data_IF_942503029954
#
_entry.id   IF_942503029954
#
_cell.length_a   1.000
_cell.length_b   1.000
_cell.length_c   1.000
_cell.angle_alpha   90.00
_cell.angle_beta   90.00
_cell.angle_gamma   90.00
#
_symmetry.space_group_name_H-M   'P 1'
#
loop_
_entity.id
_entity.type
_entity.pdbx_description
1 polymer ?
#
# COMPACT_ATOMS: atom_id res chain seq x y z
N UNK A 1 -19.52 24.25 5.64
CA UNK A 1 -18.18 23.28 5.69
C UNK A 1 -18.38 22.59 6.73
N UNK A 2 -18.12 21.04 6.32
CA UNK A 2 -18.96 20.07 6.72
C UNK A 2 -17.54 19.87 8.28
N UNK A 3 -17.34 18.92 8.81
CA UNK A 3 -16.66 18.99 10.31
C UNK A 3 -15.03 18.55 9.94
N UNK A 4 -15.46 17.27 9.23
CA UNK A 4 -14.50 16.52 8.57
C UNK A 4 -13.63 16.79 7.32
N UNK A 5 -14.34 17.81 6.61
CA UNK A 5 -13.49 18.82 5.50
C UNK A 5 -13.42 19.89 7.08
N UNK A 6 -13.49 20.79 7.54
CA UNK A 6 -12.44 21.34 8.32
C UNK A 6 -11.27 21.00 9.03
N UNK A 7 -11.37 19.53 9.08
CA UNK A 7 -10.28 18.65 10.32
C UNK A 7 -9.62 18.39 9.10
N UNK A 8 -9.48 18.04 7.68
CA UNK A 8 -8.73 17.54 6.46
C UNK A 8 -8.42 18.94 6.04
N UNK A 9 -8.88 20.48 5.97
CA UNK A 9 -8.29 21.74 5.59
C UNK A 9 -7.24 21.83 6.74
N UNK A 10 -7.35 21.80 8.09
CA UNK A 10 -6.53 22.01 9.01
C UNK A 10 -4.80 21.64 8.86
N UNK A 11 -5.05 20.02 8.14
CA UNK A 11 -3.24 19.12 7.96
C UNK A 11 -2.76 20.36 7.23
N UNK A 12 -3.29 21.56 6.39
CA UNK A 12 -2.47 21.72 5.52
C UNK A 12 -1.97 23.04 5.86
N UNK A 13 -2.41 23.93 7.03
CA UNK A 13 -2.59 25.09 7.87
C UNK A 13 -2.67 25.88 6.07
N UNK A 14 -1.59 26.87 5.95
CA UNK A 14 -1.87 27.96 5.49
C UNK A 14 -1.74 27.76 3.73
N UNK A 15 -1.13 26.47 3.38
CA UNK A 15 -1.45 25.70 2.44
C UNK A 15 -3.00 25.08 1.35
N UNK A 16 -3.88 26.11 1.03
CA UNK A 16 -5.26 25.93 0.87
C UNK A 16 -5.12 25.07 -0.52
N UNK A 17 -3.96 25.57 -1.62
CA UNK A 17 -3.87 24.77 -2.78
C UNK A 17 -4.05 22.89 -2.44
N UNK A 18 -3.09 22.72 -1.30
CA UNK A 18 -3.05 20.97 -0.79
C UNK A 18 -4.16 21.28 -0.51
N UNK A 19 -4.87 21.66 0.50
CA UNK A 19 -6.39 21.52 0.79
C UNK A 19 -7.49 21.27 0.25
N UNK A 20 -7.49 22.09 -0.90
CA UNK A 20 -8.23 22.26 -2.15
C UNK A 20 -7.90 20.66 -2.93
N UNK A 21 -6.72 20.45 -3.19
CA UNK A 21 -6.29 18.85 -3.99
C UNK A 21 -6.94 18.00 -2.86
N UNK A 22 -6.38 18.22 -1.45
CA UNK A 22 -7.30 17.04 -1.00
C UNK A 22 -8.06 16.84 -0.63
N UNK A 23 -9.31 17.73 -0.71
CA UNK A 23 -10.38 17.63 -0.55
C UNK A 23 -11.36 17.05 -2.37
N UNK A 24 -10.84 17.22 -2.93
CA UNK A 24 -11.32 16.59 -4.09
C UNK A 24 -10.81 15.51 -4.43
N UNK A 25 -9.82 15.29 -4.50
CA UNK A 25 -9.03 14.03 -4.11
C UNK A 25 -9.85 12.79 -3.19
N UNK A 26 -10.19 12.96 -1.85
CA UNK A 26 -10.71 12.21 -1.27
C UNK A 26 -12.09 12.01 -1.62
N UNK A 27 -12.83 13.51 -1.87
CA UNK A 27 -14.21 13.06 -2.03
C UNK A 27 -14.47 12.29 -3.31
N UNK A 28 -13.56 12.69 -4.70
CA UNK A 28 -13.69 11.79 -5.88
C UNK A 28 -12.81 11.41 -6.48
N UNK A 29 -12.00 10.00 -4.96
CA UNK A 29 -10.90 9.22 -5.39
C UNK A 29 -11.01 8.36 -6.82
N UNK A 30 -12.09 7.60 -6.94
CA UNK A 30 -12.40 6.36 -7.86
C UNK A 30 -12.28 7.39 -9.68
N UNK A 31 -12.90 8.91 -9.84
CA UNK A 31 -13.12 9.38 -10.86
C UNK A 31 -11.41 10.12 -11.09
N UNK A 32 -10.91 10.69 -9.82
CA UNK A 32 -9.65 11.28 -9.95
C UNK A 32 -9.05 9.92 -10.09
N UNK A 33 -8.84 8.99 -9.73
CA UNK A 33 -7.90 7.79 -10.08
C UNK A 33 -8.17 7.65 -11.72
N UNK A 34 -9.27 6.96 -12.43
CA UNK A 34 -9.74 6.63 -13.39
C UNK A 34 -9.26 7.67 -14.76
N UNK A 35 -9.30 9.12 -14.44
CA UNK A 35 -9.23 10.66 -14.67
C UNK A 35 -7.20 10.32 -14.99
N UNK A 36 -7.06 10.24 -14.40
CA UNK A 36 -5.37 10.41 -13.89
C UNK A 36 -4.86 9.14 -14.90
N UNK A 37 -5.08 8.07 -14.78
CA UNK A 37 -4.44 7.13 -15.55
C UNK A 37 -5.14 6.88 -16.81
N UNK A 38 -6.13 7.21 -16.85
CA UNK A 38 -6.16 7.78 -18.62
C UNK A 38 -5.30 8.94 -19.21
N UNK A 39 -5.03 9.98 -18.56
CA UNK A 39 -4.02 10.61 -19.40
C UNK A 39 -2.51 10.10 -19.09
N UNK A 40 -2.32 9.46 -18.20
CA UNK A 40 -0.90 9.25 -17.69
C UNK A 40 -0.42 7.91 -18.52
N UNK A 41 -1.68 6.79 -19.39
CA UNK A 41 -1.56 5.70 -20.29
C UNK A 41 -1.20 6.60 -21.30
N UNK A 42 -2.09 7.65 -22.22
CA UNK A 42 -2.07 8.08 -23.30
C UNK A 42 -0.47 8.88 -23.38
N UNK A 43 -0.05 9.53 -22.28
CA UNK A 43 1.15 10.55 -22.20
C UNK A 43 2.31 8.83 -22.49
N UNK A 44 2.29 8.15 -21.72
CA UNK A 44 3.33 7.46 -21.55
C UNK A 44 3.00 7.00 -23.16
N UNK A 45 1.74 6.49 -23.95
CA UNK A 45 2.07 6.19 -25.50
C UNK A 45 2.61 7.28 -26.12
N UNK A 46 2.26 8.81 -26.17
CA UNK A 46 2.85 9.60 -26.86
C UNK A 46 4.26 10.32 -26.69
N UNK A 47 4.52 10.01 -25.68
CA UNK A 47 5.96 10.63 -25.03
C UNK A 47 6.96 9.60 -24.11
N UNK A 48 7.07 8.08 -24.66
CA UNK A 48 7.64 7.09 -24.15
C UNK A 48 8.69 7.23 -23.29
N UNK A 49 9.65 8.71 -23.56
CA UNK A 49 10.60 9.09 -22.66
C UNK A 49 10.51 10.09 -21.72
N UNK A 50 9.04 10.47 -21.83
CA UNK A 50 8.84 11.60 -21.16
C UNK A 50 8.88 11.44 -19.53
N UNK A 51 9.73 12.39 -18.81
CA UNK A 51 9.61 12.40 -17.38
C UNK A 51 8.69 12.82 -16.65
N UNK A 52 8.18 13.83 -17.26
CA UNK A 52 7.39 15.14 -16.38
C UNK A 52 6.19 14.58 -15.24
N UNK A 53 5.19 13.28 -16.05
CA UNK A 53 4.63 12.64 -15.92
C UNK A 53 4.83 11.97 -14.76
N UNK A 54 5.65 11.08 -14.75
CA UNK A 54 6.75 10.19 -13.88
C UNK A 54 6.73 10.98 -12.52
N UNK A 55 7.64 12.46 -12.73
CA UNK A 55 7.60 13.07 -11.58
C UNK A 55 6.56 13.52 -10.82
N UNK A 56 6.13 14.13 -11.41
CA UNK A 56 4.25 14.90 -10.98
C UNK A 56 3.63 13.66 -9.91
N UNK A 57 3.56 12.36 -10.66
CA UNK A 57 2.72 11.07 -9.79
C UNK A 57 3.50 10.76 -8.80
N UNK A 58 4.86 10.44 -9.15
CA UNK A 58 5.49 9.47 -8.17
C UNK A 58 5.48 9.80 -6.74
N UNK A 59 6.24 10.87 -7.10
CA UNK A 59 6.79 11.88 -5.70
C UNK A 59 5.91 12.16 -4.97
N UNK A 60 4.31 12.02 -4.95
CA UNK A 60 3.35 12.16 -3.83
C UNK A 60 2.71 11.00 -3.60
N UNK A 61 2.69 9.86 -4.18
CA UNK A 61 2.10 8.68 -3.63
C UNK A 61 3.27 7.17 -3.08
N UNK A 62 3.07 7.36 -1.67
CA UNK A 62 4.15 5.99 -1.50
C UNK A 62 3.65 4.88 -0.69
N UNK A 63 4.02 3.91 -0.66
CA UNK A 63 3.73 3.12 0.22
C UNK A 63 4.37 2.18 0.40
N UNK A 64 4.22 1.52 1.61
CA UNK A 64 5.04 0.10 2.18
C UNK A 64 4.09 -0.94 2.38
N UNK A 65 4.91 -2.33 1.93
CA UNK A 65 4.39 -3.18 1.94
C UNK A 65 4.40 -3.79 2.92
N UNK A 66 3.52 -4.39 3.53
CA UNK A 66 3.53 -4.77 4.91
C UNK A 66 3.12 -6.52 4.71
N UNK A 67 3.70 -7.03 5.78
CA UNK A 67 3.23 -8.54 6.01
C UNK A 67 1.90 -8.28 6.91
N UNK A 68 0.88 -9.39 6.38
CA UNK A 68 0.02 -9.96 7.16
C UNK A 68 -0.54 -9.67 8.60
N UNK A 69 0.51 -9.77 9.64
CA UNK A 69 1.19 -9.58 10.71
C UNK A 69 0.90 -8.25 11.62
N UNK A 70 2.00 -7.41 10.26
CA UNK A 70 2.64 -6.15 10.22
C UNK A 70 0.63 -5.17 10.31
N UNK A 71 -0.31 -5.54 9.37
CA UNK A 71 -1.31 -5.01 8.91
C UNK A 71 -2.00 -4.89 9.84
N UNK A 72 -2.00 -6.55 10.68
CA UNK A 72 -3.02 -6.62 11.72
C UNK A 72 -2.73 -5.70 12.85
N UNK A 73 -1.38 -5.86 13.15
CA UNK A 73 -0.90 -4.45 14.42
C UNK A 73 -1.86 -3.36 14.04
N UNK A 74 -1.72 -2.91 13.10
CA UNK A 74 -1.92 -1.09 12.57
C UNK A 74 -3.03 -1.44 12.91
N UNK A 75 -4.33 -2.46 12.46
CA UNK A 75 -5.85 -2.33 12.78
C UNK A 75 -5.70 -2.73 13.99
N UNK A 76 -5.62 -3.18 14.97
CA UNK A 76 -5.78 -3.63 16.35
C UNK A 76 -5.39 -2.19 17.19
N UNK A 77 -4.55 -1.25 17.04
CA UNK A 77 -4.13 -0.27 17.67
C UNK A 77 -5.32 0.86 18.15
N UNK A 78 -4.93 0.88 19.46
CA UNK A 78 -6.02 1.23 20.36
C UNK A 78 -5.31 2.72 21.10
N UNK A 79 -4.32 3.03 20.59
CA UNK A 79 -3.53 4.18 20.90
C UNK A 79 -2.56 5.14 19.79
N UNK A 80 -2.88 6.68 20.06
CA UNK A 80 -1.82 7.34 18.85
C UNK A 80 -0.81 6.95 18.96
N UNK A 81 -0.40 7.08 17.17
CA UNK A 81 1.27 6.43 17.46
C UNK A 81 1.78 8.21 16.28
N UNK A 82 2.79 8.56 16.94
CA UNK A 82 3.56 9.86 15.99
C UNK A 82 4.88 9.22 16.01
N UNK A 83 4.91 9.02 14.73
CA UNK A 83 6.90 8.44 15.03
C UNK A 83 7.69 9.88 14.82
N UNK A 84 8.99 9.50 15.17
CA UNK A 84 9.95 10.60 14.75
C UNK A 84 9.93 10.90 13.38
N UNK A 85 10.16 12.29 12.34
CA UNK A 85 10.49 12.01 11.28
C UNK A 85 11.61 11.51 10.41
N UNK A 86 12.86 11.59 11.69
CA UNK A 86 13.91 10.83 11.18
C UNK A 86 14.09 9.41 10.89
N UNK A 87 13.00 8.34 12.05
CA UNK A 87 13.00 7.43 11.96
C UNK A 87 12.05 7.34 10.79
N UNK A 88 10.43 8.04 10.85
CA UNK A 88 9.79 7.58 9.73
C UNK A 88 10.40 7.77 8.02
N UNK A 89 11.43 8.50 7.85
CA UNK A 89 11.79 8.81 6.37
C UNK A 89 13.30 7.85 6.39
N UNK A 90 13.59 6.56 7.71
CA UNK A 90 13.99 5.27 7.28
C UNK A 90 13.37 4.09 7.06
N UNK A 91 11.88 4.52 7.39
CA UNK A 91 11.43 3.16 7.01
C UNK A 91 10.34 3.56 5.78
N UNK A 92 10.11 4.79 5.36
CA UNK A 92 9.43 4.76 4.34
C UNK A 92 10.49 5.93 3.57
N UNK A 93 11.25 5.23 2.81
CA UNK A 93 13.02 6.72 2.22
C UNK A 93 12.34 7.24 1.51
N UNK A 94 11.45 7.91 1.13
CA UNK A 94 11.08 8.86 -0.08
C UNK A 94 10.67 10.88 0.25
N UNK A 95 11.09 11.52 0.13
CA UNK A 95 10.93 12.85 -0.04
C UNK A 95 9.99 13.49 0.31
N UNK A 96 8.78 12.85 0.45
CA UNK A 96 7.60 13.67 0.26
C UNK A 96 7.07 12.28 1.28
N UNK A 97 5.43 12.32 2.12
CA UNK A 97 4.69 11.63 2.54
C UNK A 97 4.89 10.56 2.77
N UNK A 98 5.79 10.24 4.33
CA UNK A 98 6.62 9.69 4.81
C UNK A 98 6.25 9.42 5.95
N UNK A 99 5.44 10.52 6.59
CA UNK A 99 5.37 10.58 8.46
C UNK A 99 4.55 9.54 8.51
N UNK A 100 4.83 8.68 9.55
CA UNK A 100 4.23 7.76 10.44
C UNK A 100 2.97 8.24 11.43
N UNK A 101 2.03 9.55 11.03
CA UNK A 101 1.02 9.61 12.12
C UNK A 101 -0.39 8.88 12.42
N UNK A 102 -0.65 8.09 13.12
CA UNK A 102 -2.15 7.68 13.68
C UNK A 102 -2.63 8.17 14.61
N UNK A 103 -3.48 9.16 14.32
CA UNK A 103 -4.02 9.85 15.14
C UNK A 103 -5.84 9.24 15.20
N UNK A 104 -6.24 8.97 16.50
CA UNK A 104 -7.61 7.78 16.55
C UNK A 104 -7.18 7.07 15.92
N UNK A 105 -6.56 5.87 15.45
CA UNK A 105 -6.34 4.32 14.99
C UNK A 105 -7.50 3.61 14.92
N UNK A 106 -8.40 3.73 15.75
CA UNK A 106 -9.68 2.71 16.17
C UNK A 106 -10.83 3.41 14.90
N UNK A 107 -10.38 4.61 14.36
CA UNK A 107 -11.41 5.40 13.38
C UNK A 107 -11.53 4.66 12.33
N UNK A 108 -11.82 3.01 11.73
CA UNK A 108 -11.47 2.66 10.68
C UNK A 108 -12.75 2.80 9.82
N UNK A 109 -12.38 3.43 8.45
CA UNK A 109 -13.20 3.35 7.64
C UNK A 109 -13.11 2.37 6.65
N UNK A 110 -13.64 1.31 5.67
CA UNK A 110 -14.38 0.38 4.84
C UNK A 110 -14.68 1.13 3.94
N UNK A 111 -13.85 1.95 2.72
CA UNK A 111 -14.36 2.19 1.31
C UNK A 111 -14.26 1.39 -0.15
N UNK A 112 -15.33 1.19 -1.12
CA UNK A 112 -14.74 0.62 -2.44
C UNK A 112 -13.49 1.25 -2.65
N UNK A 113 -12.50 0.27 -3.38
CA UNK A 113 -11.61 0.48 -3.90
C UNK A 113 -11.46 1.20 -5.07
N UNK A 114 -11.29 2.70 -5.42
CA UNK A 114 -11.28 3.39 -6.33
C UNK A 114 -10.09 2.37 -7.55
N UNK A 115 -9.25 2.42 -7.15
CA UNK A 115 -8.39 1.24 -8.23
C UNK A 115 -9.43 0.14 -8.73
N UNK A 116 -9.80 -1.05 -8.21
CA UNK A 116 -10.22 -2.02 -8.66
C UNK A 116 -11.50 -1.75 -9.43
N UNK A 117 -12.18 -0.03 -9.25
CA UNK A 117 -13.13 0.28 -10.13
C UNK A 117 -12.60 0.93 -11.38
N UNK A 118 -11.32 1.72 -11.02
CA UNK A 118 -10.65 1.74 -12.35
C UNK A 118 -10.74 0.28 -13.18
N UNK A 119 -10.20 -0.93 -12.88
CA UNK A 119 -10.30 -2.32 -13.74
C UNK A 119 -11.55 -2.55 -13.86
N UNK A 120 -12.23 -2.11 -13.60
CA UNK A 120 -13.80 -2.42 -13.95
C UNK A 120 -14.23 -3.70 -12.95
N UNK A 121 -13.65 -3.96 -11.74
CA UNK A 121 -14.30 -4.72 -10.75
C UNK A 121 -15.29 -4.51 -10.66
N UNK A 122 -16.61 -5.18 -10.27
CA UNK A 122 -18.17 -4.73 -9.95
C UNK A 122 -18.96 -5.14 -8.94
N UNK A 123 -18.06 -6.35 -8.28
CA UNK A 123 -18.15 -7.06 -7.28
C UNK A 123 -18.43 -6.28 -5.99
N UNK A 124 -19.39 -5.96 -5.36
CA UNK A 124 -19.47 -5.47 -4.17
C UNK A 124 -18.58 -5.39 -2.85
N UNK A 125 -18.52 -6.89 -3.02
CA UNK A 125 -17.70 -7.70 -1.96
C UNK A 125 -15.69 -7.42 -2.16
N UNK A 126 -15.43 -7.69 -3.34
CA UNK A 126 -14.45 -7.69 -3.61
C UNK A 126 -13.88 -5.67 -3.65
N UNK A 127 -14.94 -5.02 -3.90
CA UNK A 127 -15.10 -3.51 -3.80
C UNK A 127 -14.40 -2.91 -2.51
N UNK A 128 -15.03 -3.13 -1.24
CA UNK A 128 -15.53 -2.43 -0.23
C UNK A 128 -14.30 -2.98 0.52
N UNK A 129 -12.97 -2.58 0.23
CA UNK A 129 -11.80 -3.25 0.80
C UNK A 129 -10.26 -2.04 1.42
N UNK A 130 -10.64 -1.11 1.14
CA UNK A 130 -9.89 -0.12 1.08
C UNK A 130 -10.12 0.77 2.73
N UNK A 131 -9.08 0.17 3.47
CA UNK A 131 -9.16 0.86 4.91
C UNK A 131 -8.66 2.04 4.89
N UNK A 132 -9.41 3.39 5.38
CA UNK A 132 -8.75 4.20 5.97
C UNK A 132 -8.98 3.94 7.30
N UNK A 133 -7.58 4.42 8.45
CA UNK A 133 -6.73 4.15 9.76
C UNK A 133 -6.77 5.48 10.23
N UNK A 134 -7.29 6.02 10.99
CA UNK A 134 -7.31 7.05 11.72
C UNK A 134 -7.46 8.20 10.95
N UNK A 135 -7.41 9.22 11.49
CA UNK A 135 -7.97 10.71 11.05
C UNK A 135 -6.90 11.75 10.34
N UNK A 136 -7.20 12.60 9.63
CA UNK A 136 -8.86 12.73 9.44
C UNK A 136 -9.74 12.33 8.10
N UNK A 137 -9.04 11.25 7.75
CA UNK A 137 -9.26 10.67 6.46
C UNK A 137 -10.20 9.60 6.54
N UNK A 138 -10.68 8.73 8.12
CA UNK A 138 -11.65 7.98 8.33
C UNK A 138 -12.81 8.80 8.08
N UNK A 139 -12.92 10.13 9.15
CA UNK A 139 -13.74 10.65 9.10
C UNK A 139 -14.41 11.43 7.67
N UNK A 140 -13.45 11.68 6.94
CA UNK A 140 -13.76 12.35 6.18
C UNK A 140 -14.24 12.17 5.24
N UNK A 141 -13.80 10.46 4.71
CA UNK A 141 -14.51 9.09 3.93
C UNK A 141 -15.78 8.54 4.32
N UNK A 142 -16.08 8.92 5.70
CA UNK A 142 -17.34 8.36 6.31
C UNK A 142 -18.46 9.67 5.68
N UNK A 143 -18.03 10.59 5.93
CA UNK A 143 -19.03 11.96 6.05
C UNK A 143 -19.36 11.96 4.54
N UNK A 144 -18.46 11.86 3.23
CA UNK A 144 -18.04 12.53 1.77
C UNK A 144 -18.58 10.99 0.67
N UNK A 145 -17.91 10.00 1.45
CA UNK A 145 -17.84 8.49 0.54
C UNK A 145 -19.13 7.69 1.00
N UNK A 146 -19.95 7.50 1.87
CA UNK A 146 -20.63 6.97 1.57
C UNK A 146 -21.89 6.41 1.13
N UNK A 147 -22.69 7.69 0.35
CA UNK A 147 -23.31 7.30 -0.97
C UNK A 147 -22.70 6.79 -2.29
N UNK A 148 -21.52 6.77 -2.26
CA UNK A 148 -20.84 7.35 -3.77
C UNK A 148 -20.13 5.78 -4.00
N UNK A 149 -19.19 5.70 -2.74
CA UNK A 149 -18.34 4.45 -2.39
C UNK A 149 -18.26 3.50 -1.64
N UNK A 150 -19.46 3.50 -0.91
CA UNK A 150 -20.55 2.40 0.24
C UNK A 150 -19.11 2.68 1.32
N UNK A 151 -18.71 3.89 1.50
CA UNK A 151 -18.08 4.30 3.23
C UNK A 151 -18.76 3.76 3.99
N UNK A 152 -18.15 2.92 5.19
CA UNK A 152 -18.73 3.08 6.11
C UNK A 152 -17.52 2.66 7.08
N UNK A 153 -18.12 2.59 8.41
CA UNK A 153 -17.23 2.36 9.72
C UNK A 153 -17.08 0.74 10.04
N UNK A 154 -15.67 0.39 10.44
CA UNK A 154 -16.15 -0.95 10.56
C UNK A 154 -15.23 -1.31 12.10
N UNK A 155 -15.62 -2.10 12.26
CA UNK A 155 -14.46 -2.39 13.61
C UNK A 155 -13.33 -3.19 13.04
N UNK A 156 -12.45 -3.44 14.89
CA UNK A 156 -10.68 -3.49 14.06
C UNK A 156 -11.00 -5.07 13.72
N UNK A 157 -11.80 -6.06 14.31
CA UNK A 157 -12.17 -6.93 13.76
C UNK A 157 -12.79 -7.53 12.55
N UNK A 158 -13.76 -6.79 11.94
CA UNK A 158 -14.23 -6.01 10.56
C UNK A 158 -13.33 -6.02 9.78
N UNK A 159 -12.03 -5.22 10.14
CA UNK A 159 -11.20 -5.04 9.16
C UNK A 159 -9.51 -5.92 8.92
N UNK A 160 -9.98 -6.99 10.53
CA UNK A 160 -9.40 -7.95 10.29
C UNK A 160 -10.00 -9.27 9.08
N UNK A 161 -10.85 -9.89 9.76
CA UNK A 161 -11.76 -10.02 8.41
C UNK A 161 -11.61 -9.71 7.11
N UNK A 162 -11.49 -8.45 6.54
CA UNK A 162 -11.13 -8.00 5.25
C UNK A 162 -10.02 -8.02 4.98
N UNK A 163 -8.97 -8.08 5.81
CA UNK A 163 -7.43 -8.31 5.73
C UNK A 163 -7.01 -9.68 5.50
N UNK A 164 -7.69 -10.42 6.07
CA UNK A 164 -7.52 -12.07 6.05
C UNK A 164 -8.45 -12.75 4.75
N UNK A 165 -9.90 -12.47 4.28
CA UNK A 165 -10.24 -12.39 3.25
C UNK A 165 -9.32 -11.93 1.84
N UNK A 166 -9.14 -11.06 1.78
CA UNK A 166 -7.97 -10.53 0.62
C UNK A 166 -6.68 -11.58 0.51
N UNK A 167 -6.30 -11.76 1.83
CA UNK A 167 -4.92 -12.19 2.08
C UNK A 167 -4.53 -13.65 1.04
N UNK A 168 -6.13 -14.57 1.79
CA UNK A 168 -6.54 -15.86 1.05
C UNK A 168 -6.70 -15.70 -0.63
N UNK A 169 -7.07 -14.31 -1.16
CA UNK A 169 -7.32 -13.82 -2.35
C UNK A 169 -6.24 -13.62 -3.04
N UNK A 170 -4.76 -13.79 -2.06
CA UNK A 170 -3.19 -13.54 -2.70
C UNK A 170 -2.93 -11.97 -2.59
N UNK A 171 -3.72 -10.95 -2.60
CA UNK A 171 -3.63 -9.33 -1.91
C UNK A 171 -2.43 -9.28 -1.40
N UNK A 172 -1.95 -8.51 -1.22
CA UNK A 172 -0.46 -8.09 -0.80
C UNK A 172 -1.15 -6.77 0.11
N UNK A 173 -0.91 -6.20 1.85
CA UNK A 173 -1.41 -5.25 2.46
C UNK A 173 -0.62 -4.24 1.88
N UNK A 174 -0.76 -2.99 2.02
CA UNK A 174 0.28 -2.20 1.86
C UNK A 174 -0.17 -0.86 2.46
N UNK A 175 0.58 -0.23 3.25
CA UNK A 175 0.33 0.96 4.21
C UNK A 175 0.89 1.84 3.22
N UNK A 176 -0.48 3.58 3.27
CA UNK A 176 -0.19 4.81 2.09
C UNK A 176 0.01 5.62 2.87
N UNK A 177 0.81 6.50 1.92
CA UNK A 177 1.56 7.81 2.95
C UNK A 177 0.96 8.54 1.38
N UNK A 178 0.80 10.23 1.77
CA UNK A 178 -0.02 11.09 1.17
C UNK A 178 0.08 12.10 1.35
N UNK A 179 1.32 13.52 0.37
CA UNK A 179 1.47 14.62 0.37
C UNK A 179 -0.77 15.29 0.53
N UNK A 180 -1.19 15.17 0.25
CA UNK A 180 -2.92 15.18 0.40
C UNK A 180 -3.14 14.67 2.02
N UNK A 181 -2.90 13.87 2.38
CA UNK A 181 -2.65 13.37 3.96
C UNK A 181 -2.32 13.88 5.00
N UNK A 182 -1.57 15.22 4.13
CA UNK A 182 -0.51 15.80 5.43
C UNK A 182 0.53 15.53 5.21
N UNK A 183 0.99 14.50 4.29
CA UNK A 183 2.74 13.89 4.32
C UNK A 183 2.43 12.94 5.10
N UNK A 184 1.77 12.27 5.20
CA UNK A 184 1.39 11.08 6.35
C UNK A 184 0.76 9.50 5.38
N UNK A 185 0.60 8.92 6.51
CA UNK A 185 -0.12 7.65 6.71
C UNK A 185 -1.48 7.88 6.78
N UNK A 186 -2.43 7.12 5.48
CA UNK A 186 -3.46 7.18 5.62
C UNK A 186 -4.66 6.03 5.59
N UNK A 187 -4.11 5.32 4.83
CA UNK A 187 -5.04 4.08 4.62
C UNK A 187 -4.14 2.63 4.53
N UNK A 188 -5.08 1.67 4.52
CA UNK A 188 -4.11 0.39 4.24
C UNK A 188 -5.06 0.13 2.86
N UNK A 189 -4.20 -0.61 1.98
CA UNK A 189 -4.84 -0.91 1.01
C UNK A 189 -4.21 -2.86 1.15
N UNK A 190 -5.93 -3.87 0.37
CA UNK A 190 -5.56 -5.06 0.36
C UNK A 190 -6.03 -4.95 -1.03
N UNK A 191 -4.57 -5.15 -2.05
CA UNK A 191 -4.35 -5.17 -3.46
C UNK A 191 -3.92 -6.69 -3.64
N UNK A 192 -4.34 -7.01 -4.81
CA UNK A 192 -3.51 -7.92 -5.48
C UNK A 192 -2.91 -6.81 -6.40
N UNK A 193 -1.25 -7.71 -6.81
CA UNK A 193 -1.14 -6.88 -7.99
C UNK A 193 -1.45 -6.59 -9.21
N UNK A 194 -2.38 -6.97 -9.07
CA UNK A 194 -3.53 -6.70 -10.47
C UNK A 194 -4.23 -5.88 -10.38
N UNK A 195 -4.59 -5.51 -9.52
CA UNK A 195 -5.37 -4.19 -9.73
C UNK A 195 -4.72 -3.22 -8.81
N UNK A 196 -3.43 -2.82 -8.29
CA UNK A 196 -3.08 -1.51 -7.84
C UNK A 196 -2.11 -1.32 -9.11
N UNK A 197 -2.92 0.22 -9.23
CA UNK A 197 -2.65 0.80 -10.16
C UNK A 197 -0.98 1.65 -9.58
N UNK A 198 -0.67 1.79 -8.46
CA UNK A 198 0.86 1.82 -8.44
C UNK A 198 1.60 1.00 -8.99
N UNK A 199 1.67 -0.45 -8.33
CA UNK A 199 2.18 -1.54 -8.37
C UNK A 199 2.10 -1.79 -10.32
N UNK A 200 1.37 -1.48 -10.98
CA UNK A 200 1.09 -1.60 -12.74
C UNK A 200 2.15 -0.57 -12.83
N UNK A 201 2.33 0.39 -12.37
CA UNK A 201 2.90 1.78 -12.89
C UNK A 201 4.44 1.38 -12.22
N UNK A 202 4.48 0.92 -11.31
CA UNK A 202 6.00 0.53 -11.09
C UNK A 202 6.75 -0.28 -12.43
N UNK A 203 5.81 -1.27 -12.34
CA UNK A 203 6.37 -2.43 -13.65
C UNK A 203 6.28 -2.04 -15.15
N UNK A 204 5.43 -0.89 -15.38
CA UNK A 204 5.71 -0.61 -16.45
C UNK A 204 6.86 0.53 -16.39
N UNK A 205 7.20 1.01 -15.79
CA UNK A 205 8.13 2.17 -15.32
C UNK A 205 9.62 1.31 -15.71
N UNK A 206 9.81 0.33 -15.05
CA UNK A 206 10.68 -1.05 -15.19
C UNK A 206 10.46 -0.90 -16.82
N UNK A 207 10.02 -1.88 -17.16
CA UNK A 207 9.38 -2.46 -18.79
C UNK A 207 9.98 -1.24 -19.52
N UNK A 208 9.83 0.17 -19.57
CA UNK A 208 10.59 0.85 -20.18
C UNK A 208 11.68 1.57 -20.03
N UNK A 209 12.32 1.09 -18.96
CA UNK A 209 13.62 1.27 -18.60
C UNK A 209 13.84 2.34 -18.82
N UNK A 210 12.85 3.47 -17.86
CA UNK A 210 13.13 4.53 -17.27
C UNK A 210 13.87 4.77 -16.29
N UNK A 211 15.20 5.21 -16.72
CA UNK A 211 16.05 5.56 -15.93
C UNK A 211 15.63 6.37 -14.23
N UNK A 212 16.16 6.06 -13.07
CA UNK A 212 15.56 6.19 -12.27
C UNK A 212 14.09 6.24 -12.15
N UNK A 213 13.49 4.75 -11.90
CA UNK A 213 11.92 4.35 -12.23
C UNK A 213 11.42 4.86 -10.96
N UNK A 214 10.37 5.86 -10.83
CA UNK A 214 10.18 6.60 -9.20
C UNK A 214 9.48 5.22 -8.41
N UNK A 215 10.35 5.38 -7.59
CA UNK A 215 9.79 4.03 -6.39
C UNK A 215 8.73 4.58 -5.79
N UNK A 216 7.67 3.89 -5.67
CA UNK A 216 6.60 4.34 -4.86
C UNK A 216 6.08 3.48 -3.84
N UNK A 217 6.84 2.23 -4.14
CA UNK A 217 6.66 1.00 -2.93
C UNK A 217 8.32 0.71 -2.16
N UNK A 218 8.31 0.91 -0.72
CA UNK A 218 9.12 0.14 -0.21
C UNK A 218 8.80 -1.50 -0.22
N UNK A 219 9.89 -2.15 0.46
CA UNK A 219 9.69 -3.55 0.37
C UNK A 219 9.53 -3.36 2.00
N UNK A 220 9.14 -4.99 2.42
CA UNK A 220 8.42 -5.23 4.51
C UNK A 220 9.70 -4.88 4.85
N UNK A 221 10.77 -4.84 5.15
CA UNK A 221 11.78 -5.40 5.74
C UNK A 221 12.40 -6.63 5.61
N UNK A 222 11.52 -7.63 5.40
CA UNK A 222 11.73 -9.04 4.94
C UNK A 222 11.87 -9.43 3.53
N UNK A 223 12.92 -10.42 4.06
CA UNK A 223 13.41 -11.05 2.31
C UNK A 223 12.72 -12.77 2.39
N UNK A 224 12.10 -13.20 1.56
CA UNK A 224 11.75 -14.53 1.29
C UNK A 224 13.27 -15.91 1.82
N UNK A 225 12.90 -16.49 1.84
CA UNK A 225 13.91 -17.64 2.44
C UNK A 225 13.95 -19.14 1.91
N UNK A 226 14.20 -19.70 0.83
CA UNK A 226 13.83 -21.26 0.74
C UNK A 226 14.47 -22.09 1.34
N UNK A 227 14.66 -22.87 2.38
CA UNK A 227 15.24 -24.37 2.33
C UNK A 227 15.15 -25.29 1.37
N UNK A 228 16.12 -25.11 0.60
CA UNK A 228 16.33 -25.69 -0.44
C UNK A 228 16.18 -27.52 -0.28
N UNK A 229 16.79 -28.04 0.40
CA UNK A 229 16.64 -29.36 0.82
C UNK A 229 15.70 -29.76 1.16
N UNK A 230 14.63 -28.95 2.05
CA UNK A 230 13.15 -29.19 2.03
C UNK A 230 11.83 -28.61 0.83
N UNK A 231 12.00 -27.83 0.06
CA UNK A 231 11.73 -27.61 -0.98
C UNK A 231 11.24 -28.83 -2.14
N UNK A 232 10.12 -28.87 -2.06
CA UNK A 232 9.50 -30.12 -3.17
C UNK A 232 9.64 -29.72 -4.80
N UNK A 233 9.46 -28.59 -5.34
CA UNK A 233 9.72 -28.34 -5.98
C UNK A 233 8.67 -27.95 -6.97
N UNK A 234 7.63 -27.82 -5.97
CA UNK A 234 5.96 -28.08 -6.90
C UNK A 234 5.61 -26.87 -7.64
N UNK A 235 6.34 -25.81 -7.28
CA UNK A 235 5.89 -24.33 -8.21
C UNK A 235 4.82 -23.51 -7.30
N UNK A 236 4.22 -23.75 -6.28
CA UNK A 236 2.83 -23.26 -5.91
C UNK A 236 3.30 -21.78 -5.66
N UNK A 237 4.72 -21.28 -4.37
CA UNK A 237 4.96 -20.21 -4.34
C UNK A 237 5.99 -19.28 -5.64
N UNK A 238 6.18 -19.88 -6.54
CA UNK A 238 5.83 -18.93 -8.03
C UNK A 238 4.61 -18.28 -8.77
N UNK A 239 3.98 -18.84 -8.76
CA UNK A 239 2.47 -18.74 -8.80
C UNK A 239 1.71 -18.10 -8.28
N UNK A 240 1.58 -18.28 -6.70
CA UNK A 240 1.76 -17.28 -5.84
C UNK A 240 2.06 -15.70 -5.40
N UNK A 241 3.36 -15.47 -6.45
CA UNK A 241 4.20 -14.68 -5.71
C UNK A 241 4.28 -13.45 -6.80
N UNK A 242 3.14 -12.37 -6.35
CA UNK A 242 2.27 -11.38 -7.37
C UNK A 242 3.72 -10.21 -7.93
N UNK A 243 4.86 -10.21 -7.49
CA UNK A 243 6.17 -9.66 -7.67
C UNK A 243 7.32 -10.16 -8.85
N UNK A 244 6.81 -11.35 -9.19
CA UNK A 244 7.68 -12.03 -9.97
C UNK A 244 9.05 -12.00 -8.94
N UNK A 245 9.08 -12.49 -8.09
CA UNK A 245 10.47 -12.86 -6.97
C UNK A 245 10.27 -14.17 -7.39
N UNK A 246 9.96 -14.92 -7.58
CA UNK A 246 10.31 -16.57 -7.41
C UNK A 246 10.34 -17.12 -9.11
N UNK A 247 10.60 -18.02 -8.78
CA UNK A 247 11.31 -18.80 -10.17
C UNK A 247 11.61 -20.65 -9.59
N UNK A 248 11.91 -21.88 -10.68
CA UNK A 248 12.05 -22.75 -10.55
C UNK A 248 13.49 -22.62 -10.96
N UNK A 249 14.45 -23.02 -10.53
CA UNK A 249 16.15 -23.58 -11.26
C UNK A 249 15.82 -24.82 -11.79
N UNK A 250 17.46 -25.33 -12.39
CA UNK A 250 17.40 -26.73 -12.95
C UNK A 250 16.62 -28.24 -12.80
N UNK A 251 17.01 -27.89 -10.73
CA UNK A 251 16.45 -28.76 -10.11
C UNK A 251 15.21 -28.77 -9.68
N UNK A 252 14.56 -28.05 -9.85
CA UNK A 252 13.31 -27.61 -9.68
C UNK A 252 12.97 -27.15 -8.46
N UNK A 253 14.03 -26.74 -7.79
CA UNK A 253 14.28 -25.88 -6.25
C UNK A 253 13.70 -24.24 -6.89
N UNK A 254 12.76 -23.42 -5.66
CA UNK A 254 12.35 -22.30 -5.64
C UNK A 254 13.67 -21.73 -5.36
N UNK A 255 13.57 -20.80 -5.94
CA UNK A 255 14.76 -19.51 -6.17
C UNK A 255 14.46 -18.12 -6.18
N UNK A 256 14.66 -17.15 -4.88
CA UNK A 256 14.08 -15.81 -4.55
C UNK A 256 14.76 -15.32 -5.10
N UNK A 257 14.63 -14.05 -5.91
CA UNK A 257 15.11 -13.01 -6.85
C UNK A 257 15.23 -11.76 -5.55
N UNK A 258 16.53 -11.24 -5.10
CA UNK A 258 16.74 -10.41 -4.06
C UNK A 258 15.98 -9.04 -4.70
N UNK A 259 16.17 -8.86 -5.83
CA UNK A 259 15.51 -7.38 -5.92
C UNK A 259 14.27 -7.31 -6.25
N UNK A 260 13.70 -8.37 -6.49
CA UNK A 260 11.94 -8.54 -6.96
C UNK A 260 11.54 -8.68 -5.61
N UNK A 261 12.30 -9.44 -4.60
CA UNK A 261 11.46 -9.61 -3.77
C UNK A 261 10.95 -8.35 -2.98
N UNK A 262 9.43 -8.40 -2.14
CA UNK A 262 9.04 -6.77 -1.53
C UNK A 262 9.16 -7.63 -0.38
N UNK A 263 8.94 -8.55 0.32
CA UNK A 263 8.85 -9.43 1.67
C UNK A 263 7.19 -9.58 2.23
N UNK A 264 6.98 -9.60 1.35
CA UNK A 264 5.32 -10.03 1.38
C UNK A 264 4.85 -11.17 2.40
N UNK A 265 5.56 -12.17 2.12
CA UNK A 265 4.78 -13.72 2.80
C UNK A 265 4.32 -14.56 1.94
N UNK A 266 3.68 -14.43 0.83
CA UNK A 266 2.25 -14.89 0.37
C UNK A 266 2.81 -16.21 -0.20
N UNK A 267 4.40 -16.42 -0.30
CA UNK A 267 4.86 -17.67 -0.53
C UNK A 267 4.99 -18.56 0.25
N UNK A 268 5.05 -18.06 1.70
CA UNK A 268 5.17 -18.51 2.70
C UNK A 268 4.24 -19.32 3.21
N UNK A 269 2.54 -18.28 3.24
CA UNK A 269 1.54 -18.92 3.25
C UNK A 269 0.65 -19.76 2.39
N UNK A 270 1.32 -20.19 1.10
CA UNK A 270 0.79 -21.16 -0.06
C UNK A 270 1.70 -22.25 -0.24
N UNK A 271 2.91 -22.45 0.28
CA UNK A 271 3.36 -23.67 0.73
C UNK A 271 2.84 -24.68 1.31
N UNK A 272 2.43 -25.83 1.08
CA UNK A 272 1.81 -26.85 1.94
C UNK A 272 2.74 -27.46 2.70
N UNK A 273 4.12 -27.15 1.91
CA UNK A 273 5.22 -28.00 3.07
C UNK A 273 6.01 -26.70 4.06
N UNK A 274 5.25 -25.81 4.13
CA UNK A 274 6.19 -24.68 4.96
C UNK A 274 7.25 -24.19 4.75
N UNK A 275 7.77 -24.25 3.34
CA UNK A 275 9.50 -23.90 3.40
C UNK A 275 9.81 -22.87 3.13
N UNK A 276 8.72 -22.04 2.31
CA UNK A 276 9.44 -20.52 2.33
C UNK A 276 8.88 -19.76 3.65
N UNK A 277 10.02 -19.06 4.40
CA UNK A 277 10.27 -18.22 5.70
C UNK A 277 10.32 -17.02 5.02
N UNK A 278 9.89 -15.88 5.33
CA UNK A 278 10.43 -14.42 5.84
C UNK A 278 11.71 -14.49 7.50
N UNK A 279 12.44 -13.66 6.40
CA UNK A 279 13.87 -13.04 7.17
C UNK A 279 13.98 -11.98 7.16
N UNK A 280 14.35 -11.03 8.87
CA UNK A 280 14.78 -9.83 8.17
C UNK A 280 16.39 -9.52 7.60
N UNK A 281 16.15 -8.46 6.58
CA UNK A 281 16.79 -8.51 5.58
C UNK A 281 17.49 -6.56 5.92
N UNK A 282 18.20 -6.33 6.54
CA UNK A 282 18.66 -4.60 6.69
C UNK A 282 18.54 -3.71 5.71
N UNK A 283 18.79 -4.32 4.31
CA UNK A 283 18.46 -3.82 2.83
C UNK A 283 17.36 -4.02 2.22
N UNK A 284 16.28 -4.64 2.84
CA UNK A 284 15.00 -4.60 2.33
C UNK A 284 14.06 -3.29 3.34
N UNK A 285 15.48 -2.54 4.05
CA UNK A 285 14.95 -0.80 5.13
C UNK A 285 14.35 -1.81 6.26
N UNK A 286 13.70 -1.01 7.04
CA UNK A 286 13.42 -0.95 8.62
C UNK A 286 11.57 -1.36 8.42
N UNK A 287 10.98 -2.35 8.59
CA UNK A 287 9.75 -2.93 9.30
C UNK A 287 8.62 -1.44 9.26
N UNK A 288 7.52 -1.64 8.89
CA UNK A 288 6.86 -0.71 9.36
C UNK A 288 5.72 -1.71 10.28
N UNK A 289 6.33 -2.10 11.45
CA UNK A 289 6.17 -2.81 12.72
C UNK A 289 6.07 -1.91 13.77
N UNK A 290 4.54 -1.75 14.10
CA UNK A 290 4.57 -1.07 15.37
C UNK A 290 4.87 -1.16 16.46
N UNK A 291 5.56 -2.07 16.72
CA UNK A 291 6.07 -2.86 18.04
C UNK A 291 7.84 -2.81 18.34
N UNK A 292 7.95 -3.14 16.80
CA UNK A 292 9.77 -3.20 16.48
C UNK A 292 10.08 -1.64 16.58
N UNK A 293 9.03 -0.52 16.00
CA UNK A 293 8.97 0.79 15.69
C UNK A 293 8.97 1.92 17.53
N UNK A 294 8.27 1.14 17.75
CA UNK A 294 8.27 1.46 19.48
C UNK A 294 9.47 1.35 20.34
N UNK A 295 9.91 0.27 20.24
CA UNK A 295 11.28 -0.29 20.61
C UNK A 295 12.51 1.01 20.18
N UNK A 296 12.72 1.14 19.38
CA UNK A 296 13.41 2.58 18.15
C UNK A 296 13.09 3.98 18.87
N UNK A 297 12.34 3.99 19.82
CA UNK A 297 12.21 5.59 20.29
C UNK A 297 12.54 5.39 21.77
N UNK A 298 13.06 4.73 22.13
CA UNK A 298 13.95 4.84 23.48
C UNK A 298 15.23 4.52 22.95
#
# INVERSE_FOLDING_TARGET
>A
MRESTRRLFRLHGWRIDRALHGYVYYRWIDRYIKTLMAIARRYVRLFPRGRFIFDFFFNRYHCKVLTEEQAAKILTLDHDVIMDPELSARVVPFPHAHRIILDQPQHIVAMDCACRIEKGVADPEALNVCLAVGEPVASFWLEHGAERLHARRVSATEALEILHRERERGSVPTAWFKDAAGDRFFAICNCPPSYCDALESARLARALRVESPPVIAAPSGYLAVIDRAACAGCGACVEACPFGALSLDGEEKALVSFDLCMGCGLCAERCEWGVPSLTRDERKGIPLDIDELALLRR
#
